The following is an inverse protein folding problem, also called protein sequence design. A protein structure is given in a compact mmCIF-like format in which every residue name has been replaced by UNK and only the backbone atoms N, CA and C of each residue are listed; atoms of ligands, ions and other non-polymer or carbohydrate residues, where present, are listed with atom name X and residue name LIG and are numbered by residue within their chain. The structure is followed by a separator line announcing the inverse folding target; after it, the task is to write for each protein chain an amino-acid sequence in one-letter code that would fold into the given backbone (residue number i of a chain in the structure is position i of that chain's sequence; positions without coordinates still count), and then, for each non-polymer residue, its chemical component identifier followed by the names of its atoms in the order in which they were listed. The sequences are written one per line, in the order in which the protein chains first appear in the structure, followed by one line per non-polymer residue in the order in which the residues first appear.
data_IF_801493636592
#
_entry.id   IF_801493636592
#
_cell.length_a   1.000
_cell.length_b   1.000
_cell.length_c   1.000
_cell.angle_alpha   90.00
_cell.angle_beta   90.00
_cell.angle_gamma   90.00
#
_symmetry.space_group_name_H-M   'P 1'
#
loop_
_entity.id
_entity.type
_entity.pdbx_description
1 polymer ?
#
# COMPACT_ATOMS: atom_id res chain seq x y z
N UNK A 1 8.93 -29.57 -30.25
CA UNK A 1 9.81 -29.40 -28.97
C UNK A 1 11.40 -28.75 -28.94
N UNK A 2 11.79 -27.85 -28.28
CA UNK A 2 13.14 -27.29 -28.56
C UNK A 2 14.23 -27.67 -28.19
N UNK A 3 15.36 -27.64 -28.51
CA UNK A 3 16.60 -28.11 -28.31
C UNK A 3 16.95 -27.55 -26.48
N UNK A 4 16.39 -26.35 -26.53
CA UNK A 4 16.32 -26.07 -24.74
C UNK A 4 15.63 -26.99 -23.89
N UNK A 5 14.32 -27.43 -24.32
CA UNK A 5 13.98 -28.64 -23.22
C UNK A 5 14.67 -29.90 -23.01
N UNK A 6 15.24 -30.36 -24.38
CA UNK A 6 15.73 -31.35 -24.28
C UNK A 6 17.50 -31.52 -23.14
N UNK A 7 18.39 -30.45 -23.12
CA UNK A 7 19.20 -30.22 -22.21
C UNK A 7 19.22 -29.43 -21.14
N UNK A 8 18.22 -29.09 -20.77
CA UNK A 8 18.10 -28.23 -19.38
C UNK A 8 16.33 -28.63 -18.97
N UNK A 9 15.62 -29.24 -18.35
CA UNK A 9 14.86 -30.02 -18.17
C UNK A 9 14.10 -28.89 -16.63
N UNK A 10 12.67 -28.66 -16.74
CA UNK A 10 12.44 -27.49 -16.10
C UNK A 10 12.27 -26.20 -16.23
N UNK A 11 13.08 -25.68 -17.35
CA UNK A 11 13.80 -24.57 -17.04
C UNK A 11 12.41 -23.44 -17.47
N UNK A 12 11.56 -24.00 -18.71
CA UNK A 12 10.47 -23.67 -18.85
C UNK A 12 9.50 -23.20 -18.18
N UNK A 13 9.12 -24.36 -16.85
CA UNK A 13 8.24 -23.88 -15.75
C UNK A 13 8.48 -23.44 -14.85
N UNK A 14 9.90 -22.75 -14.55
CA UNK A 14 10.28 -22.20 -13.63
C UNK A 14 10.13 -20.50 -14.57
N UNK A 15 10.65 -20.40 -15.52
CA UNK A 15 10.50 -19.15 -17.00
C UNK A 15 8.55 -18.32 -16.55
N UNK A 16 7.92 -19.65 -16.97
CA UNK A 16 6.38 -19.29 -16.36
C UNK A 16 5.79 -18.71 -15.44
N UNK A 17 6.75 -19.61 -14.02
CA UNK A 17 6.25 -19.15 -12.52
C UNK A 17 6.51 -17.78 -12.57
N UNK A 18 7.70 -17.46 -12.97
CA UNK A 18 8.29 -16.00 -12.76
C UNK A 18 7.94 -14.36 -13.57
N UNK A 19 7.07 -15.49 -14.69
CA UNK A 19 6.28 -14.60 -15.15
C UNK A 19 4.93 -14.18 -14.21
N UNK A 20 3.93 -15.39 -13.89
CA UNK A 20 2.90 -15.00 -12.91
C UNK A 20 2.80 -14.69 -11.82
N UNK A 21 4.26 -14.73 -11.17
CA UNK A 21 4.66 -13.71 -9.96
C UNK A 21 4.87 -12.08 -10.58
N UNK A 22 5.61 -11.94 -11.62
CA UNK A 22 5.95 -10.92 -11.99
C UNK A 22 4.56 -9.99 -12.64
N UNK A 23 3.35 -10.93 -12.89
CA UNK A 23 2.18 -10.36 -13.00
C UNK A 23 1.47 -9.90 -11.59
N UNK A 24 1.38 -11.40 -10.84
CA UNK A 24 0.72 -10.83 -9.49
C UNK A 24 2.07 -9.63 -8.86
N UNK A 25 3.25 -9.27 -8.81
CA UNK A 25 3.30 -7.97 -8.11
C UNK A 25 2.82 -7.09 -8.57
N UNK A 26 3.02 -6.66 -9.86
CA UNK A 26 2.41 -5.79 -10.99
C UNK A 26 1.10 -5.13 -10.30
N UNK A 27 0.06 -6.57 -10.17
CA UNK A 27 -1.40 -6.26 -9.75
C UNK A 27 -1.69 -5.51 -8.79
N UNK A 28 -0.83 -6.51 -7.76
CA UNK A 28 -1.08 -5.81 -6.35
C UNK A 28 -0.12 -4.67 -6.45
N UNK A 29 1.20 -4.09 -7.05
CA UNK A 29 1.36 -2.52 -6.88
C UNK A 29 0.16 -1.76 -7.38
N UNK A 30 -0.52 -1.99 -8.41
CA UNK A 30 -1.55 -1.05 -9.67
C UNK A 30 -2.90 -0.81 -7.90
N UNK A 31 -3.14 -2.06 -7.69
CA UNK A 31 -4.05 -1.90 -7.00
C UNK A 31 -3.85 -1.05 -5.31
N UNK A 32 -3.09 -0.89 -4.83
CA UNK A 32 -2.08 -0.63 -3.71
C UNK A 32 -2.02 0.92 -4.22
N UNK A 33 -1.91 1.57 -5.22
CA UNK A 33 -1.46 3.17 -5.89
C UNK A 33 -3.17 3.31 -5.87
N UNK A 34 -4.16 2.71 -6.45
CA UNK A 34 -5.40 3.09 -6.65
C UNK A 34 -5.83 3.29 -5.32
N UNK A 35 -6.04 2.03 -4.45
CA UNK A 35 -6.08 2.46 -2.46
C UNK A 35 -5.63 3.39 -2.00
N UNK A 36 -4.37 3.92 -2.41
CA UNK A 36 -3.52 4.96 -1.81
C UNK A 36 -4.24 6.78 -2.44
N UNK A 37 -4.80 6.22 -3.81
CA UNK A 37 -5.62 7.38 -4.31
C UNK A 37 -6.25 7.61 -3.21
N UNK A 38 -7.26 6.44 -3.86
CA UNK A 38 -8.61 6.25 -2.59
C UNK A 38 -8.69 6.86 -0.91
N UNK A 39 -7.51 6.55 -0.54
CA UNK A 39 -7.97 7.48 0.27
C UNK A 39 -7.31 9.04 0.86
N UNK A 40 -6.37 9.64 -0.24
CA UNK A 40 -5.98 10.62 -0.34
C UNK A 40 -7.59 11.38 -0.93
N UNK A 41 -8.46 11.01 -1.47
CA UNK A 41 -9.69 11.67 -1.86
C UNK A 41 -10.40 11.50 -0.60
N UNK A 42 -10.52 10.29 -0.03
CA UNK A 42 -11.00 10.54 1.61
C UNK A 42 -10.62 11.83 2.65
N UNK A 43 -9.20 11.87 2.63
CA UNK A 43 -8.44 12.42 3.51
C UNK A 43 -8.84 13.93 3.29
N UNK A 44 -8.72 14.17 2.03
CA UNK A 44 -9.45 15.47 1.17
C UNK A 44 -10.73 16.24 1.65
N UNK A 45 -11.35 14.98 1.20
CA UNK A 45 -12.76 15.30 1.95
C UNK A 45 -13.13 15.35 3.10
N UNK A 46 -13.00 14.68 4.03
CA UNK A 46 -13.24 14.59 5.28
C UNK A 46 -12.51 15.44 6.01
N UNK A 47 -11.21 15.69 5.68
CA UNK A 47 -10.53 16.09 6.67
C UNK A 47 -9.68 17.68 6.53
N UNK A 48 -10.16 17.68 4.83
CA UNK A 48 -9.24 19.18 4.39
C UNK A 48 -7.93 18.61 4.02
N UNK A 49 -7.20 17.88 3.93
CA UNK A 49 -6.20 17.25 3.63
C UNK A 49 -5.62 17.01 2.35
N UNK A 50 -4.81 17.32 1.61
CA UNK A 50 -4.51 17.36 0.24
C UNK A 50 -2.92 17.11 0.14
N UNK A 51 -3.04 15.91 -0.45
CA UNK A 51 -1.67 15.22 -0.72
C UNK A 51 -1.60 15.53 -2.23
N UNK A 52 -0.53 15.16 -3.04
CA UNK A 52 -0.68 14.54 -4.78
C UNK A 52 -0.93 13.64 -4.81
N UNK A 53 -1.75 13.14 -5.83
CA UNK A 53 -1.85 11.82 -6.25
C UNK A 53 -0.72 11.00 -6.54
N UNK A 54 -0.79 9.56 -6.33
CA UNK A 54 0.19 8.83 -6.99
C UNK A 54 -0.21 7.83 -8.55
N UNK A 55 0.93 7.82 -9.00
CA UNK A 55 1.00 7.20 -10.64
C UNK A 55 1.73 5.78 -10.46
N UNK A 56 1.52 4.41 -10.86
CA UNK A 56 2.19 3.86 -11.22
C UNK A 56 2.74 4.32 -13.09
N UNK A 57 4.36 4.17 -12.41
CA UNK A 57 4.88 4.26 -13.83
C UNK A 57 5.54 3.18 -14.68
N UNK A 58 5.18 3.05 -15.61
CA UNK A 58 5.07 1.28 -16.27
C UNK A 58 6.38 1.85 -16.85
N UNK A 59 7.08 3.26 -17.27
CA UNK A 59 8.47 3.24 -17.70
C UNK A 59 9.26 3.60 -16.51
N UNK A 60 9.18 3.47 -15.11
CA UNK A 60 10.26 3.52 -14.37
C UNK A 60 10.00 2.29 -13.61
N UNK A 61 11.48 2.11 -13.15
CA UNK A 61 11.75 0.91 -12.05
C UNK A 61 10.67 0.53 -11.24
N UNK A 62 10.79 -0.83 -10.96
CA UNK A 62 9.64 -1.53 -8.78
C UNK A 62 10.32 -0.64 -8.55
N UNK A 63 11.69 0.02 -7.97
CA UNK A 63 12.41 0.47 -7.11
C UNK A 63 11.38 1.89 -7.06
N UNK A 64 11.72 2.51 -8.24
CA UNK A 64 11.19 4.25 -8.35
C UNK A 64 9.60 4.00 -7.99
N UNK A 65 8.65 3.33 -8.63
CA UNK A 65 7.47 2.54 -8.11
C UNK A 65 7.36 2.70 -6.46
N UNK A 66 8.28 2.04 -6.16
CA UNK A 66 7.64 1.59 -4.54
C UNK A 66 8.39 3.14 -3.56
N UNK A 67 9.29 4.07 -4.16
CA UNK A 67 9.80 5.21 -3.71
C UNK A 67 8.72 6.26 -3.33
N UNK A 68 8.15 6.42 -4.43
CA UNK A 68 7.27 7.11 -4.83
C UNK A 68 5.76 6.58 -3.61
N UNK A 69 5.44 5.60 -3.81
CA UNK A 69 4.32 4.66 -2.74
C UNK A 69 4.41 5.22 -1.47
N UNK A 70 5.85 4.95 -0.93
CA UNK A 70 6.50 5.24 0.18
C UNK A 70 6.53 6.46 0.57
N UNK A 71 7.13 7.00 0.01
CA UNK A 71 6.90 9.04 0.23
C UNK A 71 5.59 9.24 0.60
N UNK A 72 4.57 9.12 -0.17
CA UNK A 72 3.32 9.37 -0.25
C UNK A 72 2.44 8.84 1.42
N UNK A 73 2.77 7.57 1.37
CA UNK A 73 2.48 7.34 2.49
C UNK A 73 3.09 7.97 3.96
N UNK A 74 4.43 7.99 3.71
CA UNK A 74 4.90 8.50 5.12
C UNK A 74 4.52 9.91 5.35
N UNK A 75 4.19 11.11 4.16
CA UNK A 75 3.36 11.74 4.28
C UNK A 75 1.92 12.00 4.70
N UNK A 76 1.30 10.77 4.36
CA UNK A 76 -0.01 10.47 5.11
C UNK A 76 0.30 10.46 6.67
N UNK A 77 1.48 9.41 6.83
CA UNK A 77 1.43 8.98 8.49
C UNK A 77 1.80 10.55 9.02
N UNK A 78 2.77 10.91 8.54
CA UNK A 78 3.14 12.38 9.47
C UNK A 78 2.31 13.41 9.33
N UNK A 79 0.50 13.82 9.01
CA UNK A 79 -0.21 14.30 8.89
C UNK A 79 -1.03 13.76 10.33
N UNK A 80 -1.36 11.88 10.13
CA UNK A 80 -1.89 11.12 11.18
C UNK A 80 -1.12 11.28 12.35
N UNK A 81 0.17 11.76 12.83
CA UNK A 81 0.39 11.65 14.12
C UNK A 81 0.34 12.96 14.61
N UNK A 82 0.13 13.79 13.84
CA UNK A 82 0.03 15.37 13.65
C UNK A 82 -1.51 15.19 14.66
N UNK A 83 -2.00 15.03 13.90
CA UNK A 83 -3.70 14.72 14.43
C UNK A 83 -3.72 14.00 15.78
N UNK A 84 -3.38 12.88 15.53
CA UNK A 84 -3.63 11.98 16.80
C UNK A 84 -2.84 12.57 17.99
N UNK A 85 -1.78 13.29 17.86
CA UNK A 85 -0.99 14.60 19.03
C UNK A 85 -1.86 15.42 19.51
N UNK A 86 -2.50 15.96 18.70
CA UNK A 86 -3.09 17.21 18.87
C UNK A 86 -4.25 16.66 19.70
N UNK A 87 -5.48 15.56 18.92
CA UNK A 87 -6.53 15.22 19.40
C UNK A 87 -6.14 14.43 20.41
N UNK A 88 -4.80 13.83 21.30
CA UNK A 88 -4.38 13.41 22.58
C UNK A 88 -4.50 14.20 23.50
N UNK A 89 -3.98 15.79 23.31
CA UNK A 89 -3.81 16.57 23.73
C UNK A 89 -5.28 17.64 24.16
N UNK A 90 -5.98 17.52 23.16
CA UNK A 90 -6.92 18.13 23.50
C UNK A 90 -8.56 17.62 23.89
N UNK A 91 -8.48 16.10 24.06
CA UNK A 91 -9.41 15.02 24.65
C UNK A 91 -9.29 14.92 26.02
N UNK A 92 -10.37 14.74 26.97
CA UNK A 92 -9.86 13.71 28.19
C UNK A 92 -9.39 12.15 27.44
N UNK A 93 -8.94 11.75 28.45
CA UNK A 93 -8.19 10.40 28.64
C UNK A 93 -9.25 9.50 27.69
N UNK A 94 -10.15 9.33 28.59
CA UNK A 94 -11.49 8.61 28.54
C UNK A 94 -12.41 8.39 26.99
N UNK A 95 -12.64 9.87 26.53
CA UNK A 95 -12.83 10.05 25.63
C UNK A 95 -12.04 10.04 24.14
N UNK A 96 -10.75 10.36 24.16
CA UNK A 96 -9.37 9.50 23.60
C UNK A 96 -9.45 8.11 23.36
N UNK A 97 -9.63 7.29 24.07
CA UNK A 97 -9.76 5.48 23.86
C UNK A 97 -10.90 5.21 23.75
N UNK A 98 -12.00 5.98 23.58
CA UNK A 98 -13.57 5.56 23.09
C UNK A 98 -13.42 6.06 21.60
N UNK A 99 -12.19 7.02 21.12
CA UNK A 99 -12.22 6.93 19.60
C UNK A 99 -11.02 6.29 19.21
N UNK A 100 -9.94 5.86 19.68
CA UNK A 100 -8.98 4.44 19.41
C UNK A 100 -9.48 3.57 19.45
N UNK A 101 -10.92 2.93 20.04
CA UNK A 101 -11.55 2.22 19.96
C UNK A 101 -12.91 1.73 19.20
N UNK A 102 -13.27 2.93 18.51
CA UNK A 102 -14.10 2.95 17.26
C UNK A 102 -15.48 3.09 18.31
N UNK A 103 -15.77 3.19 19.39
CA UNK A 103 -16.72 2.71 20.74
C UNK A 103 -17.30 3.77 20.84
N UNK A 104 -17.90 4.19 20.03
CA UNK A 104 -18.66 5.96 20.27
C UNK A 104 -20.12 6.16 20.34
N UNK A 105 -20.39 6.33 21.43
CA UNK A 105 -22.35 6.64 21.78
C UNK A 105 -22.71 8.25 20.64
N UNK A 106 -23.82 8.20 20.70
CA UNK A 106 -24.59 9.89 19.87
C UNK A 106 -24.38 11.06 20.90
N UNK A 107 -23.69 11.27 22.32
CA UNK A 107 -23.15 12.06 23.11
C UNK A 107 -21.31 12.27 22.64
N UNK A 108 -20.73 10.99 22.46
CA UNK A 108 -19.34 11.13 21.97
C UNK A 108 -19.14 11.66 20.42
N UNK A 109 -20.15 11.34 19.41
CA UNK A 109 -19.81 11.93 18.21
C UNK A 109 -20.08 13.66 18.24
N UNK A 110 -20.39 14.13 19.22
CA UNK A 110 -20.80 15.53 18.91
C UNK A 110 -19.85 16.18 20.12
N UNK A 111 -18.93 15.50 20.75
CA UNK A 111 -17.88 16.07 21.72
C UNK A 111 -16.54 15.97 20.84
N UNK A 112 -16.87 15.12 19.86
CA UNK A 112 -15.47 14.83 19.25
C UNK A 112 -15.85 15.29 17.97
N UNK A 113 -16.76 15.54 17.46
CA UNK A 113 -16.76 16.92 16.27
C UNK A 113 -16.56 18.06 16.35
N UNK A 114 -16.49 18.90 17.50
CA UNK A 114 -16.14 19.94 17.83
C UNK A 114 -14.64 19.72 17.93
N UNK A 115 -13.90 18.93 18.49
CA UNK A 115 -12.56 18.61 18.72
C UNK A 115 -11.29 18.47 17.64
N UNK A 116 -12.41 17.67 16.50
CA UNK A 116 -12.00 17.38 15.04
C UNK A 116 -12.01 18.36 14.72
N UNK A 117 -12.45 19.39 14.41
CA UNK A 117 -13.12 20.69 13.67
C UNK A 117 -12.11 21.26 13.93
N UNK A 118 -11.82 21.66 15.35
CA UNK A 118 -10.44 22.36 15.84
C UNK A 118 -9.23 21.95 15.83
N UNK A 119 -8.83 20.60 15.31
CA UNK A 119 -7.53 19.84 14.61
C UNK A 119 -7.41 19.90 12.93
N UNK A 120 -8.39 19.85 12.76
CA UNK A 120 -8.35 19.89 10.96
C UNK A 120 -9.51 20.42 10.16
N UNK A 121 -9.83 21.73 11.12
CA UNK A 121 -10.85 22.61 10.46
C UNK A 121 -12.04 21.96 9.61
N UNK A 122 -12.47 20.84 9.57
CA UNK A 122 -13.62 19.73 9.13
C UNK A 122 -14.39 19.59 10.56
N UNK A 123 -15.91 19.67 10.63
CA UNK A 123 -16.51 18.60 11.67
C UNK A 123 -17.49 18.06 10.87
N UNK A 124 -18.07 17.03 11.96
CA UNK A 124 -18.76 16.41 11.53
C UNK A 124 -19.01 14.95 11.56
N UNK A 125 -19.74 13.82 11.70
CA UNK A 125 -20.05 12.37 12.36
C UNK A 125 -18.70 11.70 11.00
N UNK A 126 -18.58 12.23 9.79
CA UNK A 126 -17.53 12.12 8.69
C UNK A 126 -16.00 11.72 9.08
N UNK A 127 -15.61 13.05 9.55
CA UNK A 127 -14.50 13.58 10.19
C UNK A 127 -14.30 12.82 11.27
N UNK A 128 -15.11 12.92 12.44
CA UNK A 128 -15.12 11.62 13.07
C UNK A 128 -14.00 10.52 13.03
N UNK A 129 -14.93 9.76 12.30
CA UNK A 129 -14.83 8.05 11.86
C UNK A 129 -13.57 8.96 10.73
N UNK A 130 -13.12 9.42 9.87
CA UNK A 130 -12.16 9.31 9.58
C UNK A 130 -10.57 9.59 10.42
N UNK A 131 -10.81 10.17 11.27
CA UNK A 131 -9.45 10.63 12.44
C UNK A 131 -9.47 9.33 13.29
N UNK A 132 -10.47 8.97 13.63
CA UNK A 132 -10.71 7.51 14.20
C UNK A 132 -9.83 6.17 13.48
N UNK A 133 -10.63 5.87 12.62
CA UNK A 133 -9.62 5.15 11.47
C UNK A 133 -8.06 5.54 11.38
N UNK A 134 -7.72 6.43 11.16
CA UNK A 134 -6.56 6.39 11.03
C UNK A 134 -5.58 6.48 12.43
N UNK A 135 -5.87 6.55 13.42
CA UNK A 135 -5.30 6.39 14.76
C UNK A 135 -5.40 5.23 15.10
N UNK A 136 -6.39 4.18 14.54
CA UNK A 136 -6.21 2.89 14.68
C UNK A 136 -5.63 2.09 13.84
N UNK A 137 -5.52 2.57 12.85
CA UNK A 137 -5.33 1.76 11.70
C UNK A 137 -3.93 2.23 10.66
N UNK A 138 -3.05 2.91 11.61
CA UNK A 138 -1.77 3.56 11.20
C UNK A 138 -0.45 2.47 11.10
N UNK A 139 -0.93 1.01 12.11
CA UNK A 139 -0.34 0.17 11.35
C UNK A 139 -0.06 -0.38 10.10
N UNK A 140 -1.44 -0.30 9.64
CA UNK A 140 -1.48 -0.99 8.41
C UNK A 140 -0.82 0.05 7.36
N UNK A 141 -0.65 1.25 7.00
CA UNK A 141 0.31 2.33 6.20
C UNK A 141 1.63 1.71 6.73
N UNK A 142 2.37 1.39 7.61
CA UNK A 142 3.33 0.92 8.25
C UNK A 142 3.49 -0.15 8.02
N UNK A 143 2.62 -1.13 7.64
CA UNK A 143 3.23 -2.99 7.35
C UNK A 143 3.22 -2.83 5.48
N UNK A 144 2.61 -1.94 4.95
CA UNK A 144 2.46 -1.68 3.63
C UNK A 144 3.72 -0.95 3.15
N UNK A 145 4.12 0.33 3.85
CA UNK A 145 5.24 0.46 3.78
C UNK A 145 6.50 -0.30 3.40
N UNK A 146 6.38 -1.18 4.88
CA UNK A 146 7.72 -2.14 4.67
C UNK A 146 7.72 -3.22 3.53
N UNK A 147 6.28 -3.55 3.22
CA UNK A 147 6.63 -4.14 2.47
C UNK A 147 7.47 -4.30 0.89
N UNK A 148 6.50 -2.58 0.98
CA UNK A 148 7.08 -2.08 -0.80
C UNK A 148 8.79 -1.85 -0.52
N UNK A 149 9.33 -1.74 0.76
CA UNK A 149 10.45 -1.49 1.42
C UNK A 149 11.57 -2.70 0.64
N UNK A 150 10.92 -3.70 1.21
CA UNK A 150 11.39 -5.57 0.77
C UNK A 150 11.15 -5.89 -0.91
N UNK A 151 10.09 -4.83 -1.02
CA UNK A 151 10.31 -4.77 -2.94
C UNK A 151 11.11 -4.06 -3.65
N UNK A 152 11.75 -2.78 -3.25
CA UNK A 152 12.59 -1.89 -3.51
C UNK A 152 14.07 -1.85 -3.31
N UNK A 153 14.32 -3.67 -2.38
CA UNK A 153 15.69 -3.63 -2.24
C UNK A 153 16.16 -4.92 -2.64
N UNK A 154 15.19 -5.83 -3.42
CA UNK A 154 15.16 -6.87 -3.84
C UNK A 154 15.58 -6.94 -5.57
N UNK A 155 15.82 -7.87 -6.16
CA UNK A 155 16.38 -7.82 -7.72
C UNK A 155 15.50 -7.44 -8.48
N UNK A 156 14.09 -7.09 -8.02
CA UNK A 156 13.01 -6.98 -9.04
C UNK A 156 13.02 -5.18 -9.02
N UNK A 157 14.09 -4.47 -8.09
CA UNK A 157 14.08 -3.16 -7.84
C UNK A 157 14.17 -2.39 -9.19
N UNK A 158 15.52 -3.21 -9.95
CA UNK A 158 15.77 -2.62 -11.55
C UNK A 158 14.88 -2.81 -12.35
N UNK A 159 14.04 -3.68 -12.11
CA UNK A 159 12.76 -4.11 -13.52
C UNK A 159 12.37 -2.95 -13.66
N UNK A 160 12.10 -2.59 -14.81
CA UNK A 160 10.88 -1.54 -15.84
C UNK A 160 9.73 -2.02 -15.00
N UNK A 161 8.76 -1.51 -14.75
CA UNK A 161 7.47 -2.16 -14.21
C UNK A 161 6.75 -2.35 -15.76
N UNK A 162 6.94 -1.75 -16.75
CA UNK A 162 6.44 -2.03 -18.63
C UNK A 162 7.04 -3.53 -18.75
N UNK A 163 7.85 -3.51 -17.92
CA UNK A 163 8.87 -4.92 -18.90
C UNK A 163 8.06 -6.63 -18.08
N UNK A 164 7.54 -6.35 -16.61
CA UNK A 164 6.56 -7.11 -16.04
C UNK A 164 5.21 -7.52 -16.80
N UNK A 165 5.02 -6.72 -17.96
CA UNK A 165 4.14 -6.99 -18.87
C UNK A 165 4.30 -8.01 -20.33
N UNK A 166 5.61 -8.08 -20.68
CA UNK A 166 6.64 -8.01 -21.41
C UNK A 166 7.13 -9.57 -21.65
N UNK A 167 6.53 -10.70 -21.47
CA UNK A 167 7.49 -11.95 -22.07
C UNK A 167 8.15 -12.33 -20.98
N UNK A 168 8.85 -13.67 -20.84
CA UNK A 168 9.57 -14.54 -20.62
C UNK A 168 11.03 -13.75 -20.66
N UNK A 169 11.06 -13.06 -21.50
CA UNK A 169 12.73 -13.30 -22.08
C UNK A 169 13.03 -11.67 -21.80
N UNK A 170 12.64 -10.84 -21.70
CA UNK A 170 12.57 -9.67 -21.13
C UNK A 170 13.14 -9.75 -20.18
N UNK A 171 11.79 -10.26 -19.19
CA UNK A 171 12.45 -10.33 -17.51
C UNK A 171 12.80 -10.51 -17.45
N UNK A 172 13.70 -11.59 -17.70
CA UNK A 172 14.86 -12.68 -17.39
C UNK A 172 16.15 -11.83 -17.98
N UNK A 173 15.91 -10.78 -19.12
CA UNK A 173 17.45 -10.57 -20.00
C UNK A 173 17.10 -9.06 -18.71
N UNK A 174 16.43 -8.52 -17.87
CA UNK A 174 16.62 -7.49 -17.26
C UNK A 174 17.19 -7.67 -15.83
N UNK A 175 16.27 -9.06 -15.61
CA UNK A 175 17.27 -9.51 -13.84
C UNK A 175 18.25 -9.79 -14.07
N UNK A 176 18.75 -10.79 -15.03
CA UNK A 176 19.85 -11.93 -14.99
C UNK A 176 20.55 -11.19 -16.49
N UNK A 177 20.88 -10.47 -17.17
CA UNK A 177 21.86 -9.97 -17.89
C UNK A 177 22.20 -11.39 -19.33
N UNK A 178 21.46 -12.54 -19.37
CA UNK A 178 21.68 -13.25 -20.14
C UNK A 178 22.05 -15.00 -19.90
N UNK A 179 22.18 -15.10 -18.38
CA UNK A 179 22.81 -16.50 -18.27
C UNK A 179 21.82 -17.21 -16.78
N UNK A 180 21.93 -18.40 -17.09
CA UNK A 180 21.74 -19.52 -15.98
C UNK A 180 21.17 -19.65 -14.62
N UNK A 181 20.50 -21.10 -14.47
CA UNK A 181 19.31 -21.60 -13.96
C UNK A 181 19.39 -21.18 -12.99
N UNK A 182 20.39 -20.77 -11.84
CA UNK A 182 20.18 -20.94 -10.40
C UNK A 182 20.34 -18.82 -10.15
N UNK A 183 20.58 -18.65 -11.27
CA UNK A 183 19.94 -17.12 -10.62
C UNK A 183 18.57 -17.17 -10.80
N UNK A 184 18.23 -17.63 -12.01
CA UNK A 184 16.19 -18.13 -12.30
C UNK A 184 15.98 -18.86 -10.60
N UNK A 185 16.32 -19.52 -10.18
CA UNK A 185 15.64 -20.12 -9.03
C UNK A 185 16.21 -18.84 -8.22
N UNK A 186 17.24 -18.16 -7.57
CA UNK A 186 17.54 -17.15 -7.16
C UNK A 186 16.05 -16.47 -7.00
N UNK A 187 15.69 -15.44 -7.97
CA UNK A 187 14.49 -14.61 -8.99
C UNK A 187 13.24 -15.43 -8.26
N UNK A 188 13.02 -16.61 -8.24
CA UNK A 188 11.94 -16.97 -7.61
C UNK A 188 11.74 -17.01 -6.66
N UNK A 189 12.52 -17.29 -5.74
CA UNK A 189 13.15 -16.99 -4.13
C UNK A 189 12.77 -16.13 -3.68
N UNK A 190 13.19 -15.37 -4.07
CA UNK A 190 12.78 -13.77 -3.73
C UNK A 190 11.76 -12.91 -4.04
N UNK A 191 11.19 -13.69 -5.44
CA UNK A 191 9.64 -13.51 -5.52
C UNK A 191 8.84 -13.88 -4.48
N UNK A 192 9.25 -15.00 -4.21
CA UNK A 192 8.02 -16.05 -3.09
C UNK A 192 7.97 -15.45 -2.10
N UNK A 193 9.67 -14.71 -1.64
CA UNK A 193 9.41 -14.15 0.11
C UNK A 193 8.65 -12.35 -0.43
N UNK A 194 9.14 -12.00 -1.40
CA UNK A 194 8.18 -10.49 -1.51
C UNK A 194 6.74 -11.06 -1.46
N UNK A 195 6.16 -12.04 -1.76
CA UNK A 195 4.95 -11.76 -2.41
C UNK A 195 4.28 -12.73 -0.68
N UNK A 196 5.08 -12.98 -0.22
CA UNK A 196 4.28 -13.90 0.73
C UNK A 196 3.96 -12.81 1.98
N UNK A 197 5.13 -12.11 2.36
CA UNK A 197 4.75 -10.28 2.52
C UNK A 197 3.32 -9.58 2.10
N UNK A 198 4.06 -9.24 0.85
CA UNK A 198 2.93 -8.37 -0.26
C UNK A 198 1.91 -8.73 -0.32
N UNK A 199 1.13 -9.76 -0.54
CA UNK A 199 -0.16 -10.02 -0.71
C UNK A 199 -0.76 -9.94 0.48
N UNK A 200 -0.44 -10.64 1.57
CA UNK A 200 -1.33 -10.33 2.85
C UNK A 200 -1.46 -9.21 3.48
N UNK A 201 -0.29 -8.10 3.00
CA UNK A 201 -0.18 -6.98 3.72
C UNK A 201 -1.27 -6.06 2.52
N UNK A 202 -1.08 -6.31 1.41
CA UNK A 202 -1.87 -5.36 0.22
C UNK A 202 -3.56 -5.76 0.08
N UNK A 203 -3.60 -6.64 0.47
CA UNK A 203 -4.98 -7.25 0.52
C UNK A 203 -6.03 -6.54 1.93
N UNK A 204 -5.01 -6.48 2.99
CA UNK A 204 -5.35 -5.49 3.61
C UNK A 204 -5.24 -4.25 3.88
N UNK A 205 -4.43 -3.88 3.52
CA UNK A 205 -4.75 -2.25 2.74
C UNK A 205 -5.71 -1.78 2.38
N UNK A 206 -5.88 -2.43 1.37
CA UNK A 206 -7.13 -2.52 0.35
C UNK A 206 -8.53 -2.62 1.04
N UNK A 207 -8.43 -3.29 1.58
CA UNK A 207 -9.64 -4.22 2.61
C UNK A 207 -10.05 -3.05 3.83
N UNK A 208 -8.79 -1.83 4.22
CA UNK A 208 -9.19 -1.08 5.72
C UNK A 208 -10.11 0.31 5.11
N UNK A 209 -8.87 0.55 3.45
CA UNK A 209 -9.24 1.68 2.67
C UNK A 209 -10.71 1.75 2.10
N UNK A 210 -11.06 0.53 2.21
CA UNK A 210 -12.54 0.28 1.02
C UNK A 210 -13.23 0.27 2.34
N UNK A 211 -13.29 -0.08 3.30
CA UNK A 211 -13.85 -0.12 4.93
C UNK A 211 -14.76 1.06 4.99
N UNK A 212 -13.23 1.95 4.94
CA UNK A 212 -13.23 3.15 5.79
C UNK A 212 -14.14 3.98 5.11
N UNK A 213 -14.10 3.74 3.34
CA UNK A 213 -14.69 4.76 2.33
C UNK A 213 -16.24 4.05 2.98
N UNK A 214 -16.73 3.08 2.65
CA UNK A 214 -18.22 2.31 3.13
C UNK A 214 -18.89 3.38 4.14
N UNK A 215 -17.73 3.12 5.28
CA UNK A 215 -18.05 4.35 6.60
C UNK A 215 -18.49 5.34 6.36
N UNK A 216 -17.61 6.03 5.24
CA UNK A 216 -17.73 7.79 5.32
C UNK A 216 -18.90 8.14 4.65
N UNK A 217 -19.71 7.12 3.41
CA UNK A 217 -20.55 7.30 2.70
C UNK A 217 -21.40 7.15 3.63
N UNK A 218 -21.90 6.07 4.26
CA UNK A 218 -22.51 5.81 5.39
C UNK A 218 -23.22 6.43 6.22
N UNK A 219 -22.50 7.61 6.82
CA UNK A 219 -21.97 8.30 7.77
C UNK A 219 -22.59 9.78 7.40
N UNK A 220 -22.79 9.76 6.22
CA UNK A 220 -23.76 11.21 5.42
C UNK A 220 -25.01 10.90 5.56
#
# INVERSE_FOLDING_TARGET
MSWSDLFYPGIPERRERLIRKSQELRELMKNNFRATNQLIEALKEHLGLSFRPVALNEKATVKENCDVIIERIHEIQAEVEKIDQKMKAKLEPTLYEKLKKMSLSVPDYQLLSGSVGAVCGVAGSAAVIAVGWLITNGYILTNITLTFGIIATGIMATVVVGVLFMGIDMIISAILGGIERDQLERALEEYDRALEEFRPASEKYQDSITYVRMRLEMGQ
#
